data_IF_282991443310
#
_entry.id   IF_282991443310
#
_cell.length_a   1.000
_cell.length_b   1.000
_cell.length_c   1.000
_cell.angle_alpha   90.00
_cell.angle_beta   90.00
_cell.angle_gamma   90.00
#
_symmetry.space_group_name_H-M   'P 1'
#
loop_
_entity.id
_entity.type
_entity.pdbx_description
1 polymer ?
#
# COMPACT_ATOMS: atom_id res chain seq x y z
N UNK A 1 19.82 -14.85 -12.17
CA UNK A 1 19.05 -13.74 -11.42
C UNK A 1 20.34 -13.66 -9.71
N UNK A 2 20.78 -12.27 -9.34
CA UNK A 2 21.53 -12.66 -8.08
C UNK A 2 20.52 -12.06 -7.86
N UNK A 3 20.79 -12.22 -6.23
CA UNK A 3 20.42 -11.40 -4.87
C UNK A 3 19.31 -10.32 -5.24
N UNK A 4 20.16 -9.24 -5.54
CA UNK A 4 19.57 -7.99 -5.50
C UNK A 4 18.74 -7.70 -6.72
N UNK A 5 18.52 -8.76 -7.97
CA UNK A 5 17.37 -8.89 -8.57
C UNK A 5 16.01 -9.22 -8.18
N UNK A 6 16.42 -10.78 -7.30
CA UNK A 6 15.32 -11.00 -6.87
C UNK A 6 14.71 -10.57 -5.81
N UNK A 7 15.20 -9.18 -4.64
CA UNK A 7 14.56 -8.82 -3.81
C UNK A 7 14.03 -7.62 -4.45
N UNK A 8 14.29 -7.37 -5.55
CA UNK A 8 13.82 -6.22 -6.35
C UNK A 8 12.36 -6.82 -6.93
N UNK A 9 12.58 -7.86 -7.81
CA UNK A 9 11.54 -8.20 -8.29
C UNK A 9 10.34 -8.69 -7.19
N UNK A 10 10.50 -9.54 -6.30
CA UNK A 10 9.65 -10.04 -4.87
C UNK A 10 8.50 -8.99 -4.38
N UNK A 11 9.74 -7.27 -3.85
CA UNK A 11 9.33 -6.26 -3.70
C UNK A 11 8.24 -5.18 -4.72
N UNK A 12 8.42 -5.80 -5.75
CA UNK A 12 7.66 -5.43 -7.08
C UNK A 12 6.35 -5.75 -7.05
N UNK A 13 6.46 -7.11 -7.18
CA UNK A 13 5.55 -8.12 -6.97
C UNK A 13 4.50 -7.98 -5.80
N UNK A 14 4.80 -7.85 -4.57
CA UNK A 14 4.52 -7.01 -3.34
C UNK A 14 3.80 -5.97 -3.07
N UNK A 15 4.52 -5.11 -3.77
CA UNK A 15 4.27 -3.55 -4.60
C UNK A 15 2.94 -3.66 -5.25
N UNK A 16 2.79 -4.33 -6.16
CA UNK A 16 1.63 -4.26 -7.23
C UNK A 16 0.74 -4.61 -6.95
N UNK A 17 0.22 -5.84 -6.11
CA UNK A 17 -0.57 -6.23 -5.01
C UNK A 17 -1.23 -5.26 -3.89
N UNK A 18 -0.46 -4.41 -3.53
CA UNK A 18 -0.93 -3.41 -2.55
C UNK A 18 -1.58 -2.63 -3.69
N UNK A 19 -0.84 -1.85 -4.49
CA UNK A 19 -1.47 -1.07 -5.26
C UNK A 19 -3.04 -1.85 -5.86
N UNK A 20 -3.13 -2.84 -6.42
CA UNK A 20 -4.40 -3.48 -6.75
C UNK A 20 -5.18 -3.52 -5.65
N UNK A 21 -4.96 -4.02 -4.45
CA UNK A 21 -5.67 -4.02 -2.91
C UNK A 21 -6.26 -2.34 -2.55
N UNK A 22 -5.03 -1.19 -3.10
CA UNK A 22 -5.59 -0.01 -2.33
C UNK A 22 -6.84 0.73 -3.32
N UNK A 23 -6.62 0.15 -4.69
CA UNK A 23 -7.21 0.66 -5.59
C UNK A 23 -8.83 0.09 -5.57
N UNK A 24 -8.89 -1.20 -5.58
CA UNK A 24 -10.18 -1.58 -5.29
C UNK A 24 -10.59 -1.07 -3.95
N UNK A 25 -9.72 -1.25 -2.92
CA UNK A 25 -10.87 -0.58 -1.96
C UNK A 25 -11.12 0.86 -2.23
N UNK A 26 -10.34 1.63 -2.98
CA UNK A 26 -10.89 2.86 -3.06
C UNK A 26 -12.38 3.11 -3.96
N UNK A 27 -12.28 2.41 -5.19
CA UNK A 27 -13.29 3.01 -6.14
C UNK A 27 -14.57 1.76 -5.67
N UNK A 28 -14.12 0.67 -5.04
CA UNK A 28 -15.32 -0.14 -5.01
C UNK A 28 -15.51 -0.37 -3.48
N UNK A 29 -15.11 -0.97 -2.82
CA UNK A 29 -15.15 -1.11 -1.64
C UNK A 29 -15.18 0.18 -0.32
N UNK A 30 -15.15 1.00 -0.18
CA UNK A 30 -15.65 2.10 0.64
C UNK A 30 -16.80 2.99 0.15
N UNK A 31 -16.56 2.96 -1.08
CA UNK A 31 -17.88 3.48 -1.48
C UNK A 31 -19.34 2.74 -1.60
N UNK A 32 -19.04 1.18 -1.13
CA UNK A 32 -20.48 0.38 -1.91
C UNK A 32 -20.70 0.34 0.09
N UNK A 33 -19.52 0.86 1.38
CA UNK A 33 -19.94 0.87 2.26
C UNK A 33 -21.21 1.66 2.74
N UNK A 34 -21.36 2.76 2.19
CA UNK A 34 -22.30 3.90 1.95
C UNK A 34 -24.10 2.96 1.96
N UNK A 35 -24.28 1.83 1.14
CA UNK A 35 -24.89 0.74 1.66
C UNK A 35 -25.32 -0.09 1.96
N UNK A 36 -24.30 -0.23 3.44
CA UNK A 36 -24.98 -0.75 4.44
C UNK A 36 -25.70 -0.60 5.55
N UNK A 37 -26.53 -0.86 5.65
CA UNK A 37 -27.38 -0.25 6.98
C UNK A 37 -27.30 -0.03 8.40
N UNK A 38 -27.57 0.41 8.89
CA UNK A 38 -27.19 1.10 10.13
C UNK A 38 -27.15 0.21 11.44
N UNK A 39 -28.05 -0.75 11.08
CA UNK A 39 -27.94 -2.38 12.50
C UNK A 39 -27.07 -2.88 11.50
N UNK A 40 -26.88 -3.36 10.28
CA UNK A 40 -25.75 -4.17 10.08
C UNK A 40 -23.98 -3.55 10.32
N UNK A 41 -23.99 -2.57 10.41
CA UNK A 41 -22.91 -1.51 9.92
C UNK A 41 -21.41 -1.53 11.28
N UNK A 42 -21.60 -2.64 12.75
CA UNK A 42 -20.91 -2.91 13.12
C UNK A 42 -20.55 -3.94 12.78
N UNK A 43 -21.40 -5.30 12.90
CA UNK A 43 -21.03 -6.73 12.29
C UNK A 43 -20.07 -6.69 10.61
N UNK A 44 -20.90 -5.82 10.39
CA UNK A 44 -19.86 -5.33 8.53
C UNK A 44 -18.64 -5.01 9.18
N UNK A 45 -18.22 -4.00 10.03
CA UNK A 45 -17.06 -3.56 10.28
C UNK A 45 -15.94 -4.76 11.16
N UNK A 46 -16.99 -5.15 11.91
CA UNK A 46 -15.86 -6.10 12.41
C UNK A 46 -15.29 -7.15 11.61
N UNK A 47 -15.75 -7.55 10.97
CA UNK A 47 -15.99 -8.72 9.94
C UNK A 47 -14.92 -8.25 8.56
N UNK A 48 -14.72 -7.03 8.10
CA UNK A 48 -13.93 -6.19 7.57
C UNK A 48 -12.30 -6.51 8.32
N UNK A 49 -12.59 -5.71 9.28
CA UNK A 49 -11.46 -5.30 10.48
C UNK A 49 -10.94 -6.90 10.69
N UNK A 50 -11.07 -7.97 10.71
CA UNK A 50 -10.83 -9.02 11.08
C UNK A 50 -10.11 -9.95 9.38
N UNK A 51 -10.45 -9.51 8.74
CA UNK A 51 -9.41 -9.67 7.24
C UNK A 51 -8.69 -8.57 6.41
N UNK A 52 -8.09 -7.82 7.35
CA UNK A 52 -7.28 -6.35 6.83
C UNK A 52 -6.38 -7.17 7.16
N UNK A 53 -5.58 -7.54 8.06
CA UNK A 53 -4.26 -8.53 8.71
C UNK A 53 -3.59 -9.08 7.67
N UNK A 54 -4.50 -10.36 6.79
CA UNK A 54 -3.49 -11.06 6.06
C UNK A 54 -4.18 -10.21 4.57
N UNK A 55 -4.80 -9.31 4.34
CA UNK A 55 -4.98 -8.94 3.10
C UNK A 55 -4.05 -7.06 2.44
N UNK A 56 -4.77 -6.76 3.78
CA UNK A 56 -3.35 -5.62 3.82
C UNK A 56 -2.29 -5.16 4.53
N UNK A 57 -2.37 -5.68 6.10
CA UNK A 57 -1.06 -5.19 6.87
C UNK A 57 0.09 -6.23 6.53
N UNK A 58 -0.29 -7.30 6.32
CA UNK A 58 1.16 -8.29 5.86
C UNK A 58 1.65 -7.69 4.68
N UNK A 59 0.78 -7.65 3.38
CA UNK A 59 1.80 -7.00 2.35
C UNK A 59 2.41 -5.83 2.22
N UNK A 60 1.73 -5.26 3.26
CA UNK A 60 2.08 -3.94 3.28
C UNK A 60 3.58 -4.17 3.71
N UNK A 61 3.69 -4.82 5.35
CA UNK A 61 4.93 -4.83 6.02
C UNK A 61 6.15 -5.51 4.91
N UNK A 62 5.46 -6.49 3.99
CA UNK A 62 6.66 -7.40 3.00
C UNK A 62 7.25 -6.10 2.45
N UNK A 63 6.31 -5.44 1.83
CA UNK A 63 6.60 -4.27 1.11
C UNK A 63 7.63 -3.37 1.15
N UNK A 64 7.85 -2.50 2.93
CA UNK A 64 8.25 -1.88 3.11
C UNK A 64 9.77 -2.60 3.49
N UNK A 65 9.85 -4.09 3.95
CA UNK A 65 10.60 -5.59 4.29
C UNK A 65 11.58 -5.22 3.38
N UNK A 66 11.10 -5.23 1.68
CA UNK A 66 11.43 -5.75 0.34
C UNK A 66 12.21 -3.88 0.38
N UNK A 67 12.46 -2.43 0.66
CA UNK A 67 12.34 -1.48 0.50
C UNK A 67 13.57 -1.17 1.37
N UNK A 68 13.83 -1.64 2.30
CA UNK A 68 14.54 -1.62 3.47
C UNK A 68 15.95 -3.09 2.75
N UNK A 69 15.18 -3.93 2.46
CA UNK A 69 16.36 -4.69 1.83
C UNK A 69 17.14 -4.29 0.99
N UNK A 70 16.35 -3.73 -0.78
CA UNK A 70 16.83 -2.83 -1.22
C UNK A 70 17.91 -1.71 -0.86
N UNK A 71 17.61 -1.12 0.13
CA UNK A 71 19.20 -0.09 0.85
C UNK A 71 20.34 -0.74 0.64
N UNK A 72 20.22 -1.78 1.38
CA UNK A 72 21.37 -2.65 1.76
C UNK A 72 21.87 -3.80 0.35
N UNK A 73 21.03 -4.04 -0.42
CA UNK A 73 21.26 -5.25 -1.42
C UNK A 73 20.28 -4.83 -2.49
N UNK A 74 21.14 -3.45 -2.94
CA UNK A 74 20.79 -2.62 -4.11
C UNK A 74 21.65 -3.17 -5.47
N UNK A 75 20.97 -3.11 -6.49
CA UNK A 75 21.80 -3.76 -7.93
C UNK A 75 21.98 -2.45 -8.27
N UNK A 76 23.54 -2.50 -8.57
CA UNK A 76 24.55 -1.35 -9.11
C UNK A 76 23.57 -0.60 -10.42
N UNK A 77 22.95 -0.89 -11.02
CA UNK A 77 22.64 0.21 -11.92
C UNK A 77 21.76 1.01 -11.26
N UNK A 78 21.15 0.55 -10.39
CA UNK A 78 20.27 1.48 -9.38
C UNK A 78 20.28 2.46 -8.56
N UNK A 79 20.07 4.11 -8.99
CA UNK A 79 20.80 4.80 -8.16
C UNK A 79 20.31 5.05 -6.81
N UNK A 80 20.70 5.08 -5.75
CA UNK A 80 21.18 5.24 -4.33
C UNK A 80 20.13 6.09 -4.01
N UNK A 81 19.11 7.01 -4.90
CA UNK A 81 18.42 7.96 -4.37
C UNK A 81 16.92 7.43 -4.14
N UNK A 82 16.82 6.45 -5.47
CA UNK A 82 16.09 5.82 -5.50
C UNK A 82 15.42 4.88 -4.35
N UNK A 83 16.19 4.11 -3.84
CA UNK A 83 15.79 2.98 -2.84
C UNK A 83 15.82 3.55 -1.81
N UNK A 84 15.96 4.90 -0.96
CA UNK A 84 15.70 5.63 0.06
C UNK A 84 14.34 6.57 -0.76
N UNK A 85 14.31 7.04 -1.68
CA UNK A 85 12.80 7.35 -1.82
C UNK A 85 11.23 6.36 -1.91
N UNK A 86 12.24 4.73 -2.01
CA UNK A 86 11.01 3.61 -2.07
C UNK A 86 10.88 3.26 -0.59
N UNK A 87 11.60 3.63 0.04
CA UNK A 87 11.70 3.08 1.48
C UNK A 87 10.98 4.23 2.13
N UNK A 88 11.30 5.32 1.71
CA UNK A 88 10.62 6.76 2.35
C UNK A 88 8.96 6.66 2.43
N UNK A 89 8.56 5.82 0.74
CA UNK A 89 7.22 6.13 0.78
C UNK A 89 6.13 4.89 1.75
N UNK A 90 7.24 3.92 1.75
CA UNK A 90 6.42 3.30 2.82
C UNK A 90 6.38 3.41 3.86
N UNK A 91 7.54 4.15 4.51
CA UNK A 91 7.64 4.22 5.64
C UNK A 91 6.27 5.89 6.25
N UNK A 92 6.00 6.42 5.38
CA UNK A 92 4.89 7.46 5.21
C UNK A 92 3.99 6.69 5.35
N UNK A 93 3.65 5.79 4.41
CA UNK A 93 2.26 5.47 4.15
C UNK A 93 1.85 4.62 5.36
N UNK A 94 2.91 3.86 6.04
CA UNK A 94 2.85 2.97 7.62
C UNK A 94 2.38 4.26 8.92
N UNK A 95 3.22 5.16 9.05
CA UNK A 95 2.90 6.70 9.41
C UNK A 95 1.45 7.05 9.48
N UNK A 96 1.70 7.22 8.19
CA UNK A 96 -0.06 7.94 7.83
C UNK A 96 -1.39 6.89 8.63
N UNK A 97 -0.83 5.35 8.24
CA UNK A 97 -2.18 4.73 8.48
C UNK A 97 -1.78 4.69 9.61
N UNK A 98 -1.08 4.34 10.49
CA UNK A 98 -0.95 4.41 12.01
C UNK A 98 -1.97 5.25 12.96
N UNK A 99 -0.97 6.83 12.38
CA UNK A 99 -1.71 8.08 13.00
C UNK A 99 -2.90 8.43 12.20
N UNK A 100 -3.28 8.36 11.18
CA UNK A 100 -4.48 9.23 10.78
C UNK A 100 -5.69 8.30 10.24
N UNK A 101 -5.65 7.39 9.20
CA UNK A 101 -6.42 6.34 8.90
C UNK A 101 -7.06 5.35 9.49
N UNK A 102 -5.86 4.43 10.20
CA UNK A 102 -6.76 3.44 11.49
C UNK A 102 -7.43 4.06 12.64
N UNK A 103 -6.87 5.31 12.84
CA UNK A 103 -7.90 6.54 14.24
C UNK A 103 -9.63 6.42 13.19
N UNK A 104 -8.85 7.02 11.66
CA UNK A 104 -10.48 7.33 11.42
C UNK A 104 -11.47 6.00 11.17
N UNK A 105 -11.17 4.99 10.64
CA UNK A 105 -11.71 3.77 10.83
C UNK A 105 -11.96 3.42 11.56
N UNK A 106 -11.05 3.22 13.23
CA UNK A 106 -12.44 3.18 14.62
C UNK A 106 -13.13 3.97 15.02
N UNK A 107 -13.24 4.95 14.94
CA UNK A 107 -14.11 6.04 14.70
C UNK A 107 -15.59 5.87 14.13
N UNK A 108 -15.16 5.38 12.83
CA UNK A 108 -16.00 4.86 12.02
C UNK A 108 -16.55 3.48 12.45
N UNK A 109 -15.71 2.46 12.77
CA UNK A 109 -16.51 1.39 13.65
C UNK A 109 -17.18 2.00 14.46
N UNK A 110 -17.13 2.68 14.85
CA UNK A 110 -18.44 3.02 16.23
C UNK A 110 -19.90 3.53 15.83
N UNK A 111 -19.93 3.83 14.05
CA UNK A 111 -21.13 4.25 13.86
C UNK A 111 -21.39 4.71 12.19
N UNK A 112 -22.02 4.31 11.59
CA UNK A 112 -22.42 5.03 10.06
C UNK A 112 -22.61 6.61 9.78
N UNK A 113 -20.84 7.35 10.29
CA UNK A 113 -21.13 8.56 9.88
C UNK A 113 -21.04 8.75 8.21
N UNK A 114 -21.73 9.63 7.98
CA UNK A 114 -21.44 9.63 6.66
C UNK A 114 -20.30 11.03 6.31
N UNK A 115 -20.13 11.67 7.21
CA UNK A 115 -18.72 12.35 7.17
C UNK A 115 -17.39 11.66 7.46
N UNK A 116 -17.58 11.10 8.31
CA UNK A 116 -16.53 10.49 8.33
C UNK A 116 -16.05 9.28 7.39
N UNK A 117 -17.00 8.94 6.56
CA UNK A 117 -16.93 8.09 5.34
C UNK A 117 -16.17 8.57 3.90
N UNK A 118 -17.41 9.93 3.94
CA UNK A 118 -16.83 10.73 3.31
C UNK A 118 -15.36 11.39 3.19
N UNK A 119 -15.09 11.67 4.44
CA UNK A 119 -13.26 12.16 4.69
C UNK A 119 -12.33 10.56 4.48
N UNK A 120 -12.74 9.77 4.88
CA UNK A 120 -11.77 8.48 4.29
C UNK A 120 -12.35 8.04 3.35
N UNK A 121 -13.15 8.52 1.99
CA UNK A 121 -12.83 8.37 0.66
C UNK A 121 -12.27 9.16 0.05
N UNK A 122 -12.02 10.96 0.74
CA UNK A 122 -11.30 11.98 0.29
C UNK A 122 -9.99 12.24 0.46
N UNK A 123 -9.75 11.11 1.88
CA UNK A 123 -7.93 11.45 1.94
C UNK A 123 -7.50 9.88 1.70
N UNK A 124 -8.45 8.53 1.56
CA UNK A 124 -7.71 7.41 0.96
C UNK A 124 -6.79 7.64 -0.24
N UNK A 125 -7.31 8.51 -1.02
CA UNK A 125 -6.70 8.99 -2.50
C UNK A 125 -5.32 9.00 -2.38
N UNK A 126 -4.81 9.51 -1.16
CA UNK A 126 -2.96 9.72 -1.21
C UNK A 126 -2.68 8.58 -0.92
N UNK A 127 -3.36 7.29 -0.18
CA UNK A 127 -2.86 6.18 -0.36
C UNK A 127 -2.55 5.56 -1.96
N UNK A 128 -3.61 5.84 -2.45
CA UNK A 128 -4.42 5.81 -3.88
C UNK A 128 -2.76 5.70 -4.89
N UNK A 129 -2.39 7.54 -4.71
CA UNK A 129 -1.53 8.19 -5.33
C UNK A 129 -0.15 7.20 -4.80
N UNK A 130 0.55 7.42 -3.62
CA UNK A 130 1.06 6.33 -2.60
C UNK A 130 2.12 5.02 -3.08
N UNK A 131 0.57 4.48 -3.12
CA UNK A 131 0.89 2.87 -3.89
C UNK A 131 1.34 2.51 -5.68
N UNK A 132 1.03 3.52 -6.10
CA UNK A 132 0.80 4.27 -7.86
C UNK A 132 2.29 4.42 -7.60
N UNK A 133 3.24 5.97 -6.88
CA UNK A 133 4.33 6.44 -7.36
C UNK A 133 5.24 4.99 -6.59
N UNK A 134 5.45 4.46 -5.46
CA UNK A 134 6.16 3.41 -5.45
C UNK A 134 6.25 2.46 -6.18
N UNK A 135 5.39 1.82 -6.75
CA UNK A 135 4.97 0.79 -8.03
C UNK A 135 5.29 0.81 -8.79
N UNK A 136 5.07 2.83 -9.45
CA UNK A 136 5.81 2.72 -10.66
C UNK A 136 7.13 2.95 -10.28
N UNK A 137 7.83 3.50 -9.18
CA UNK A 137 9.29 3.42 -9.30
C UNK A 137 10.15 2.07 -8.63
N UNK A 138 9.55 1.31 -8.68
CA UNK A 138 9.58 -0.28 -8.79
C UNK A 138 10.13 -0.65 -10.18
N UNK A 139 8.83 -0.34 -10.71
CA UNK A 139 9.07 -0.74 -12.35
C UNK A 139 9.79 -0.18 -13.11
N UNK A 140 9.88 1.09 -12.34
CA UNK A 140 11.43 1.75 -13.29
C UNK A 140 12.35 1.24 -13.01
N UNK A 141 12.96 1.10 -11.91
CA UNK A 141 14.41 0.08 -11.25
C UNK A 141 14.72 -1.36 -11.92
N UNK A 142 13.39 -1.71 -12.04
CA UNK A 142 13.04 -2.79 -12.86
C UNK A 142 13.48 -2.81 -14.50
N UNK A 143 12.90 -1.68 -15.46
CA UNK A 143 13.31 -1.34 -16.69
C UNK A 143 14.56 -1.04 -16.90
N UNK A 144 15.66 -0.12 -16.03
CA UNK A 144 17.46 -0.35 -15.95
C UNK A 144 17.83 -1.56 -15.64
N UNK A 145 17.08 -2.81 -15.16
CA UNK A 145 17.85 -3.88 -15.20
C UNK A 145 17.99 -4.60 -16.35
N UNK A 146 16.99 -4.94 -17.49
CA UNK A 146 16.64 -5.30 -18.86
C UNK A 146 17.62 -4.44 -19.29
N UNK A 147 17.18 -2.99 -19.44
CA UNK A 147 18.74 -2.45 -20.71
C UNK A 147 20.24 -2.97 -20.33
N UNK A 148 20.53 -3.16 -19.30
CA UNK A 148 21.65 -3.78 -18.73
C UNK A 148 21.79 -4.94 -19.23
N UNK A 149 20.51 -5.82 -19.55
CA UNK A 149 20.85 -7.66 -19.89
C UNK A 149 20.64 -7.25 -21.17
N UNK A 150 20.26 -6.36 -22.10
CA UNK A 150 20.50 -6.06 -23.46
C UNK A 150 21.38 -5.53 -23.92
N UNK A 151 22.34 -4.83 -22.98
CA UNK A 151 23.75 -4.33 -23.72
C UNK A 151 24.80 -5.78 -23.74
#
# INVERSE_FOLDING_TARGET
>A
MRTSEVVLLATLIVAMFNAGVIWLTQLVVYPVWALVGEAEWSAYHDAHKRRLPGTAFVPHGLALLGALLLIVLRPAYVPGWAVWLAFAVEAVMLAATATYWAPLQIRLSRGNDPRLLRRLLATHWIRAGLVTVFGALLCWMVMLALDQLGR
#
